data_IF_515695299098
#
_entry.id   IF_515695299098
#
_cell.length_a   1.000
_cell.length_b   1.000
_cell.length_c   1.000
_cell.angle_alpha   90.00
_cell.angle_beta   90.00
_cell.angle_gamma   90.00
#
_symmetry.space_group_name_H-M   'P 1'
#
loop_
_entity.id
_entity.type
_entity.pdbx_description
1 polymer ?
#
# COMPACT_ATOMS: atom_id res chain seq x y z
N UNK A 1 -13.66 -2.31 -3.92
CA UNK A 1 -13.26 -1.06 -4.46
C UNK A 1 -13.71 -0.04 -3.22
N UNK A 2 -12.70 0.41 -3.03
CA UNK A 2 -12.66 1.69 -2.36
C UNK A 2 -12.09 2.93 -3.11
N UNK A 3 -12.52 4.18 -2.94
CA UNK A 3 -12.13 5.02 -3.60
C UNK A 3 -12.41 6.48 -2.66
N UNK A 4 -11.27 6.91 -2.69
CA UNK A 4 -10.91 8.47 -2.53
C UNK A 4 -11.88 9.47 -3.18
N UNK A 5 -11.37 10.22 -2.70
CA UNK A 5 -11.87 11.56 -3.71
C UNK A 5 -10.72 12.39 -4.64
N UNK A 6 -10.88 14.25 -4.24
CA UNK A 6 -9.54 14.66 -5.02
C UNK A 6 -9.01 15.52 -3.64
N UNK A 7 -7.72 15.41 -3.70
CA UNK A 7 -7.35 15.78 -2.51
C UNK A 7 -6.25 14.66 -1.47
N UNK A 8 -6.27 15.24 -0.35
CA UNK A 8 -5.21 14.38 -0.09
C UNK A 8 -6.07 13.75 0.98
N UNK A 9 -5.91 12.34 0.77
CA UNK A 9 -6.96 11.16 1.67
C UNK A 9 -6.48 9.89 2.08
N UNK A 10 -7.24 9.49 3.09
CA UNK A 10 -6.94 8.61 4.01
C UNK A 10 -7.94 7.17 3.66
N UNK A 11 -7.02 5.90 3.16
CA UNK A 11 -7.83 4.87 2.62
C UNK A 11 -7.70 4.07 3.58
N UNK A 12 -8.57 3.43 4.65
CA UNK A 12 -8.50 2.37 4.92
C UNK A 12 -8.61 1.19 3.78
N UNK A 13 -7.67 0.20 4.07
CA UNK A 13 -7.59 -1.48 3.71
C UNK A 13 -9.06 -2.48 3.93
N UNK A 14 -8.64 -1.94 5.30
CA UNK A 14 -9.28 -3.09 6.33
C UNK A 14 -9.58 -4.17 6.36
N UNK A 15 -10.71 -4.98 6.51
CA UNK A 15 -10.30 -6.59 6.01
C UNK A 15 -11.09 -7.19 4.88
N UNK A 16 -10.75 -8.41 4.31
CA UNK A 16 -11.15 -8.88 3.18
C UNK A 16 -10.24 -8.20 2.04
N UNK A 17 -11.18 -8.79 0.53
CA UNK A 17 -9.83 -8.37 -0.42
C UNK A 17 -10.30 -7.35 -1.67
N UNK A 18 -8.84 -6.38 -0.90
CA UNK A 18 -10.15 -4.59 -1.54
C UNK A 18 -9.44 -4.64 -2.77
N UNK A 19 -9.75 -3.52 -3.23
CA UNK A 19 -9.37 -2.83 -4.76
C UNK A 19 -9.38 -1.19 -4.20
N UNK A 20 -8.33 -0.36 -4.19
CA UNK A 20 -8.19 0.86 -3.58
C UNK A 20 -7.62 1.65 -5.01
N UNK A 21 -8.26 2.90 -4.80
CA UNK A 21 -7.63 4.01 -5.57
C UNK A 21 -7.87 5.32 -4.82
N UNK A 22 -6.66 5.84 -5.33
CA UNK A 22 -6.55 7.37 -4.54
C UNK A 22 -7.11 8.30 -5.12
N UNK A 23 -6.92 8.45 -6.50
CA UNK A 23 -7.47 9.39 -7.86
C UNK A 23 -6.66 10.37 -8.13
N UNK A 24 -6.36 11.14 -7.00
CA UNK A 24 -5.59 12.50 -6.94
C UNK A 24 -5.30 13.16 -5.85
N UNK A 25 -4.21 13.58 -5.43
CA UNK A 25 -3.62 14.23 -4.35
C UNK A 25 -2.39 13.85 -4.34
N UNK A 26 -2.03 13.61 -3.01
CA UNK A 26 -1.59 13.14 -1.71
C UNK A 26 -1.84 11.85 -0.81
N UNK A 27 -1.93 11.29 -1.52
CA UNK A 27 -2.93 9.91 -0.67
C UNK A 27 -2.16 9.01 0.25
N UNK A 28 -2.79 8.28 1.58
CA UNK A 28 -2.16 7.08 2.67
C UNK A 28 -2.82 6.28 2.33
N UNK A 29 -2.46 5.15 1.82
CA UNK A 29 -3.44 3.67 2.27
C UNK A 29 -2.91 3.12 3.49
N UNK A 30 -3.84 2.76 4.38
CA UNK A 30 -3.72 2.47 5.68
C UNK A 30 -4.11 0.43 5.68
N UNK A 31 -3.12 0.04 6.26
CA UNK A 31 -2.99 -1.17 6.11
C UNK A 31 -3.05 -1.81 8.06
N UNK A 32 -3.35 -3.15 8.45
CA UNK A 32 -2.91 -3.79 9.24
C UNK A 32 -2.84 -5.23 9.23
N UNK A 33 -2.45 -6.26 10.11
CA UNK A 33 -2.21 -7.76 9.93
C UNK A 33 -3.38 -8.61 9.43
N UNK A 34 -4.89 -7.58 9.57
CA UNK A 34 -5.91 -8.35 9.36
C UNK A 34 -6.68 -8.05 8.06
N UNK A 35 -5.83 -7.22 7.19
CA UNK A 35 -5.46 -7.27 5.90
C UNK A 35 -5.69 -7.93 5.24
N UNK A 36 -6.50 -8.26 4.36
CA UNK A 36 -6.08 -9.75 3.34
C UNK A 36 -5.13 -9.76 1.81
N UNK A 37 -6.01 -9.39 0.72
CA UNK A 37 -5.17 -9.38 -0.50
C UNK A 37 -5.36 -8.29 -1.17
N UNK A 38 -4.87 -7.14 -1.11
CA UNK A 38 -5.50 -5.57 -1.20
C UNK A 38 -4.52 -5.33 -3.07
N UNK A 39 -5.37 -4.63 -3.29
CA UNK A 39 -4.76 -3.95 -4.89
C UNK A 39 -5.23 -2.68 -4.89
N UNK A 40 -4.07 -1.73 -5.02
CA UNK A 40 -3.68 -0.35 -4.97
C UNK A 40 -3.44 -0.48 -7.11
N UNK A 41 -4.36 0.87 -7.54
CA UNK A 41 -4.21 0.67 -8.54
C UNK A 41 -3.58 2.03 -9.10
N UNK A 42 -3.76 3.21 -8.55
CA UNK A 42 -3.07 4.33 -9.25
C UNK A 42 -2.05 5.37 -8.19
N UNK A 43 -1.21 3.77 -7.33
CA UNK A 43 -0.49 4.49 -6.52
C UNK A 43 1.11 5.22 -7.12
N UNK A 44 1.09 6.84 -6.76
CA UNK A 44 1.96 7.37 -7.34
C UNK A 44 3.56 7.28 -6.00
N UNK A 45 4.46 7.01 -7.02
CA UNK A 45 5.81 6.64 -5.76
C UNK A 45 6.14 8.59 -5.72
N UNK A 46 6.83 8.70 -4.82
CA UNK A 46 7.13 9.59 -4.21
C UNK A 46 6.23 10.57 -3.65
N UNK A 47 5.19 10.48 -4.25
CA UNK A 47 3.71 11.32 -3.93
C UNK A 47 2.91 10.79 -2.48
N UNK A 48 2.23 9.38 -2.79
CA UNK A 48 1.58 8.78 -1.90
C UNK A 48 2.55 7.98 -0.77
N UNK A 49 1.86 7.76 0.15
CA UNK A 49 2.47 7.03 1.35
C UNK A 49 1.23 5.56 1.85
N UNK A 50 2.55 4.79 2.25
CA UNK A 50 1.58 3.25 2.85
C UNK A 50 1.62 3.47 4.05
N UNK A 51 0.98 3.41 4.54
CA UNK A 51 0.91 3.31 6.10
C UNK A 51 0.46 1.75 6.64
N UNK A 52 1.08 1.63 7.83
CA UNK A 52 1.47 -0.21 8.22
C UNK A 52 1.02 -0.24 9.72
N UNK A 53 -0.45 0.05 10.46
CA UNK A 53 -0.78 0.42 11.61
C UNK A 53 -0.17 -0.85 12.41
N UNK A 54 -0.33 -2.23 11.72
CA UNK A 54 0.08 -3.86 12.39
C UNK A 54 0.94 -4.63 11.87
N UNK A 55 1.55 -5.87 11.97
CA UNK A 55 1.78 -6.95 11.64
C UNK A 55 3.21 -6.36 10.83
N UNK A 56 4.02 -5.41 10.75
CA UNK A 56 5.42 -4.54 11.05
C UNK A 56 5.85 -3.61 11.14
N UNK A 57 6.99 -3.01 12.06
CA UNK A 57 7.31 -2.31 12.82
C UNK A 57 8.06 -1.49 11.84
N UNK A 58 9.00 -1.86 10.60
CA UNK A 58 9.91 -1.36 10.25
C UNK A 58 9.71 -1.74 8.91
N UNK A 59 10.53 -1.07 7.84
CA UNK A 59 10.94 -1.29 6.27
C UNK A 59 11.52 -2.43 6.43
N UNK A 60 12.27 -2.32 7.23
CA UNK A 60 13.15 -4.08 6.95
C UNK A 60 12.19 -5.36 7.63
N UNK A 61 10.70 -5.20 7.93
CA UNK A 61 9.93 -6.16 8.15
C UNK A 61 9.45 -6.75 6.85
N UNK A 62 9.04 -5.55 6.45
CA UNK A 62 8.32 -6.12 4.44
C UNK A 62 9.32 -7.54 3.95
N UNK A 63 8.29 -7.89 3.04
CA UNK A 63 8.71 -9.04 2.11
C UNK A 63 8.55 -8.05 1.17
N UNK A 64 9.28 -7.02 -0.29
CA UNK A 64 8.97 -6.31 -1.41
C UNK A 64 9.67 -7.49 -2.57
N UNK A 65 8.61 -7.62 -3.53
CA UNK A 65 9.02 -8.62 -4.92
C UNK A 65 8.12 -8.24 -5.47
N UNK A 66 8.73 -8.70 -7.08
CA UNK A 66 7.94 -8.36 -8.48
C UNK A 66 7.08 -9.35 -8.38
N UNK A 67 5.91 -9.26 -9.34
CA UNK A 67 4.95 -9.74 -9.77
C UNK A 67 4.08 -9.50 -11.18
N UNK A 68 4.74 -10.13 -12.64
CA UNK A 68 4.71 -9.24 -13.07
C UNK A 68 5.09 -7.76 -13.82
N UNK A 69 4.76 -6.56 -13.98
CA UNK A 69 4.56 -5.52 -13.49
C UNK A 69 4.30 -4.62 -12.08
N UNK A 70 3.96 -5.23 -11.37
CA UNK A 70 3.30 -5.15 -10.01
C UNK A 70 4.38 -5.25 -8.86
N UNK A 71 4.04 -4.63 -7.81
CA UNK A 71 5.07 -4.71 -6.46
C UNK A 71 4.44 -5.33 -5.99
N UNK A 72 4.45 -6.44 -4.53
CA UNK A 72 4.18 -7.13 -4.14
C UNK A 72 4.83 -7.12 -2.70
N UNK A 73 3.94 -6.58 -1.67
CA UNK A 73 4.35 -5.64 -0.14
C UNK A 73 3.60 -7.10 0.83
N UNK A 74 4.62 -7.87 1.28
CA UNK A 74 4.16 -8.72 2.75
C UNK A 74 4.74 -8.44 3.68
N UNK A 75 4.01 -8.41 4.80
CA UNK A 75 3.88 -8.06 6.48
C UNK A 75 2.73 -8.81 7.10
N UNK A 76 2.69 -9.14 8.18
CA UNK A 76 1.95 -10.03 8.70
C UNK A 76 0.90 -10.75 8.69
N UNK A 77 0.64 -11.72 7.44
CA UNK A 77 0.38 -12.15 6.81
C UNK A 77 -0.60 -11.73 5.74
N UNK A 78 -0.39 -10.56 5.48
CA UNK A 78 -1.40 -9.78 4.40
C UNK A 78 -0.53 -9.69 3.16
N UNK A 79 -1.07 -8.87 1.62
CA UNK A 79 -0.33 -8.76 0.87
C UNK A 79 -0.88 -7.22 0.34
N UNK A 80 -0.48 -6.45 -0.33
CA UNK A 80 -0.39 -5.58 -0.89
C UNK A 80 0.07 -5.57 -2.35
N UNK A 81 -0.59 -5.16 -3.56
CA UNK A 81 -0.68 -5.42 -4.45
C UNK A 81 -0.79 -4.02 -5.08
N UNK A 82 0.89 -3.05 -5.80
CA UNK A 82 1.06 -1.82 -6.21
C UNK A 82 0.50 -1.83 -7.76
N UNK A 83 -0.43 -1.80 -8.14
CA UNK A 83 -0.30 -2.02 -10.02
C UNK A 83 0.12 -1.31 -10.55
N UNK A 84 1.10 -2.07 -11.39
CA UNK A 84 2.46 -1.34 -12.36
C UNK A 84 3.43 -0.46 -12.36
N UNK A 85 3.52 -0.55 -10.26
CA UNK A 85 4.72 -0.04 -9.68
C UNK A 85 5.95 -1.34 -9.91
N UNK A 86 7.13 -0.22 -10.20
CA UNK A 86 8.68 -1.53 -9.81
C UNK A 86 8.46 -1.33 -8.51
N UNK A 87 9.23 -2.64 -8.21
CA UNK A 87 9.99 -2.61 -6.74
C UNK A 87 11.26 -1.96 -6.54
N UNK A 88 11.76 -1.20 -7.70
CA UNK A 88 13.40 -0.77 -7.61
C UNK A 88 12.77 0.92 -7.15
N UNK A 89 11.78 1.39 -7.47
CA UNK A 89 10.92 2.78 -7.21
C UNK A 89 10.97 2.80 -5.86
N UNK A 90 10.27 1.76 -5.10
CA UNK A 90 9.92 1.58 -3.48
C UNK A 90 11.40 1.82 -1.95
N UNK A 91 11.57 2.75 -1.71
CA UNK A 91 12.55 2.96 -0.58
C UNK A 91 11.81 3.03 1.06
N UNK A 92 12.51 3.34 1.97
CA UNK A 92 11.72 3.38 3.20
C UNK A 92 11.07 5.03 3.02
N UNK A 93 10.98 5.69 2.49
CA UNK A 93 10.39 7.22 2.63
C UNK A 93 8.66 6.61 2.10
N UNK A 94 8.74 5.73 1.06
CA UNK A 94 6.77 5.37 0.76
C UNK A 94 6.01 4.63 2.25
N UNK A 95 7.40 4.70 2.76
CA UNK A 95 6.21 3.77 4.32
C UNK A 95 6.52 4.60 5.57
N UNK A 96 5.21 4.49 6.40
CA UNK A 96 5.00 5.07 7.70
C UNK A 96 4.69 3.63 8.67
N UNK A 97 5.03 3.80 9.41
CA UNK A 97 4.60 2.33 10.52
C UNK A 97 3.94 3.29 12.44
N UNK A 98 3.32 2.44 12.61
CA UNK A 98 2.74 2.92 14.31
C UNK A 98 3.43 2.18 15.03
#
# INVERSE_FOLDING_TARGET
MLLGGEGDDQLYGGGGDDVLKGIGGIDTFIFSDDSSNDHITDYTNGEDLIQIENGATAFADLSISVSGSDALIQFGGTTITLDGVSVLDLDQGDFLFS
#
